data_IF_513294387145
#
_entry.id   IF_513294387145
#
_cell.length_a   1.000
_cell.length_b   1.000
_cell.length_c   1.000
_cell.angle_alpha   90.00
_cell.angle_beta   90.00
_cell.angle_gamma   90.00
#
_symmetry.space_group_name_H-M   'P 1'
#
loop_
_entity.id
_entity.type
_entity.pdbx_description
1 polymer ?
#
# COMPACT_ATOMS: atom_id res chain seq x y z
N UNK A 1 26.56 32.99 -8.40
CA UNK A 1 24.77 34.64 -8.40
C UNK A 1 24.06 33.14 -7.79
N UNK A 2 23.35 32.82 -6.45
CA UNK A 2 22.47 31.00 -6.35
C UNK A 2 21.29 32.75 -7.14
N UNK A 3 20.74 31.40 -8.22
CA UNK A 3 19.15 32.00 -8.23
C UNK A 3 17.94 32.09 -6.79
N UNK A 4 17.26 32.89 -6.61
CA UNK A 4 16.53 32.93 -5.58
C UNK A 4 15.05 32.05 -6.66
N UNK A 5 14.87 31.10 -5.94
CA UNK A 5 13.15 30.29 -6.02
C UNK A 5 12.13 31.08 -5.67
N UNK A 6 10.99 31.99 -6.28
CA UNK A 6 10.45 32.44 -5.46
C UNK A 6 9.07 32.19 -5.83
N UNK A 7 8.85 31.34 -4.73
CA UNK A 7 7.02 30.76 -4.02
C UNK A 7 7.18 32.26 -3.36
N UNK A 8 6.43 32.71 -3.91
CA UNK A 8 5.60 34.31 -3.43
C UNK A 8 4.60 33.64 -2.69
N UNK A 9 4.95 33.41 -1.34
CA UNK A 9 4.52 33.20 0.07
C UNK A 9 5.22 32.54 1.44
N UNK A 10 6.01 31.75 0.79
CA UNK A 10 6.29 30.21 1.72
C UNK A 10 8.23 30.80 2.12
N UNK A 11 8.58 31.66 1.88
CA UNK A 11 9.93 32.19 1.55
C UNK A 11 10.13 32.69 3.76
N UNK A 12 9.22 32.93 3.99
CA UNK A 12 9.40 32.99 5.63
C UNK A 12 9.26 31.75 6.31
N UNK A 13 8.56 30.62 5.76
CA UNK A 13 8.52 29.40 6.48
C UNK A 13 9.92 28.54 6.43
N UNK A 14 10.10 28.58 4.93
CA UNK A 14 11.57 27.90 4.46
C UNK A 14 12.99 27.90 5.24
N UNK A 15 12.99 29.29 5.44
CA UNK A 15 13.89 29.90 6.31
C UNK A 15 14.46 29.56 7.87
N UNK A 16 13.12 28.83 8.04
CA UNK A 16 13.13 27.86 9.70
C UNK A 16 13.15 26.22 9.50
N UNK A 17 13.43 25.95 8.18
CA UNK A 17 13.99 24.75 8.00
C UNK A 17 15.47 24.28 7.66
N UNK A 18 16.12 24.81 8.51
CA UNK A 18 17.69 24.89 8.64
C UNK A 18 17.56 23.61 9.31
N UNK A 19 17.36 22.18 8.78
CA UNK A 19 17.37 20.68 9.54
C UNK A 19 19.55 20.98 9.76
N UNK A 20 19.39 20.78 10.98
CA UNK A 20 20.58 20.82 12.09
C UNK A 20 20.71 19.17 11.81
N UNK A 21 22.03 18.81 11.84
CA UNK A 21 22.48 17.52 12.33
C UNK A 21 23.35 17.73 13.38
N UNK A 22 23.04 17.61 14.99
CA UNK A 22 24.00 17.59 16.20
C UNK A 22 24.70 15.70 16.37
N UNK A 23 26.05 15.82 16.08
CA UNK A 23 26.59 14.58 15.98
C UNK A 23 27.60 15.12 17.14
N UNK A 24 27.37 14.96 18.81
CA UNK A 24 27.84 15.55 20.06
C UNK A 24 28.00 16.71 20.06
N UNK A 25 29.73 17.00 20.09
CA UNK A 25 29.72 18.89 20.14
C UNK A 25 29.81 19.55 18.61
N UNK A 26 29.65 18.66 17.97
CA UNK A 26 29.77 19.00 15.76
C UNK A 26 27.97 19.40 15.21
N UNK A 27 27.84 20.85 15.05
CA UNK A 27 26.70 21.30 14.06
C UNK A 27 26.77 21.28 13.17
N UNK A 28 26.48 20.31 12.50
CA UNK A 28 26.51 20.54 10.53
C UNK A 28 25.09 20.72 10.31
N UNK A 29 25.01 22.01 9.88
CA UNK A 29 24.12 22.86 8.64
C UNK A 29 23.48 21.57 7.77
N UNK A 30 22.01 21.40 7.51
CA UNK A 30 21.99 20.72 6.03
C UNK A 30 21.89 21.83 5.19
N UNK A 31 22.24 21.54 4.06
CA UNK A 31 22.29 22.71 2.78
C UNK A 31 21.11 22.15 1.52
N UNK A 32 20.69 21.07 1.82
CA UNK A 32 19.29 20.37 0.93
C UNK A 32 18.73 19.39 1.89
N UNK A 33 17.27 19.31 0.97
CA UNK A 33 16.34 18.02 1.87
C UNK A 33 15.98 18.56 3.81
N UNK A 34 14.54 18.05 3.49
CA UNK A 34 14.37 17.95 5.06
C UNK A 34 14.73 16.90 5.92
N UNK A 35 14.50 16.99 7.07
CA UNK A 35 15.14 15.94 7.96
C UNK A 35 14.09 15.20 7.92
N UNK A 36 14.43 13.32 7.45
CA UNK A 36 13.38 12.49 8.10
C UNK A 36 12.91 12.54 9.81
N UNK A 37 11.43 12.48 9.61
CA UNK A 37 10.90 12.46 11.09
C UNK A 37 10.52 14.30 10.98
N UNK A 38 10.48 15.16 10.68
CA UNK A 38 9.99 16.15 10.96
C UNK A 38 8.66 16.13 9.93
N UNK A 39 7.52 16.54 11.10
CA UNK A 39 6.30 16.46 10.64
C UNK A 39 5.70 17.41 9.65
N UNK A 40 6.30 18.32 9.15
CA UNK A 40 6.04 18.83 7.83
C UNK A 40 6.55 18.71 6.86
N UNK A 41 7.89 17.95 6.74
CA UNK A 41 8.61 17.03 5.67
C UNK A 41 7.82 16.30 4.79
N UNK A 42 6.70 15.87 4.56
CA UNK A 42 5.88 15.42 3.77
C UNK A 42 4.92 16.24 2.99
N UNK A 43 4.00 17.09 3.96
CA UNK A 43 3.75 18.57 3.31
C UNK A 43 4.46 19.36 2.16
N UNK A 44 5.46 19.77 2.75
CA UNK A 44 6.22 20.30 1.76
C UNK A 44 7.16 19.68 0.62
N UNK A 45 7.25 18.54 0.66
CA UNK A 45 8.20 17.88 -0.14
C UNK A 45 6.57 17.94 -1.44
N UNK A 46 5.54 17.20 -1.01
CA UNK A 46 4.31 17.60 -1.86
C UNK A 46 4.16 18.82 -2.59
N UNK A 47 4.00 19.61 -2.12
CA UNK A 47 3.97 21.24 -2.56
C UNK A 47 5.35 21.95 -3.53
N UNK A 48 6.45 21.30 -2.63
CA UNK A 48 7.38 21.52 -4.13
C UNK A 48 7.47 20.90 -5.24
N UNK A 49 6.62 19.28 -5.58
CA UNK A 49 6.54 18.80 -6.67
C UNK A 49 4.96 19.37 -7.19
N UNK A 50 4.49 19.42 -6.42
CA UNK A 50 2.61 19.83 -6.87
C UNK A 50 2.65 19.94 -8.32
N UNK A 51 3.36 21.46 -8.82
CA UNK A 51 3.63 22.23 -9.65
C UNK A 51 3.58 21.36 -11.10
N UNK A 52 4.72 19.87 -11.17
CA UNK A 52 5.17 19.37 -11.82
C UNK A 52 4.50 18.02 -11.99
N UNK A 53 3.93 17.83 -10.81
CA UNK A 53 2.37 16.43 -10.60
C UNK A 53 1.47 17.01 -11.32
N UNK A 54 1.16 18.17 -11.27
CA UNK A 54 -0.55 18.29 -11.87
C UNK A 54 0.04 19.16 -13.72
N UNK A 55 1.57 19.39 -14.23
CA UNK A 55 1.86 19.29 -15.44
C UNK A 55 1.21 17.68 -16.13
N UNK A 56 1.24 17.40 -15.37
CA UNK A 56 2.03 15.44 -16.14
C UNK A 56 0.03 15.59 -16.66
N UNK A 57 0.46 14.59 -18.38
CA UNK A 57 -1.17 14.77 -19.17
C UNK A 57 -1.29 13.35 -19.38
N UNK A 58 -0.78 12.24 -18.64
CA UNK A 58 -1.01 11.15 -18.49
C UNK A 58 -2.10 10.37 -18.17
N UNK A 59 -3.48 10.35 -18.47
CA UNK A 59 -4.93 9.83 -17.99
C UNK A 59 -4.88 9.27 -16.77
N UNK A 60 -3.80 8.53 -16.44
CA UNK A 60 -3.57 7.94 -14.74
C UNK A 60 -2.39 9.17 -14.44
N UNK A 61 -2.96 9.35 -13.39
CA UNK A 61 -1.89 10.34 -12.79
C UNK A 61 -1.84 9.83 -11.28
N UNK A 62 -1.52 9.09 -10.77
CA UNK A 62 -1.36 9.26 -9.27
C UNK A 62 -0.27 9.32 -8.43
N UNK A 63 -0.25 10.12 -7.63
CA UNK A 63 1.37 10.32 -6.79
C UNK A 63 0.90 10.42 -5.23
N UNK A 64 1.61 9.73 -4.94
CA UNK A 64 1.54 9.52 -3.12
C UNK A 64 3.09 9.70 -2.41
N UNK A 65 3.33 10.83 -2.77
CA UNK A 65 4.47 11.50 -2.17
C UNK A 65 6.01 11.50 -3.43
N UNK A 66 7.06 10.31 -2.96
CA UNK A 66 7.68 10.43 -4.20
C UNK A 66 7.55 8.92 -5.02
N UNK A 67 6.00 8.15 -4.67
CA UNK A 67 5.90 7.04 -5.44
C UNK A 67 4.37 7.62 -6.25
N UNK A 68 5.22 8.01 -7.91
CA UNK A 68 4.43 8.62 -8.83
C UNK A 68 3.90 7.01 -9.87
N UNK A 69 2.57 7.13 -9.86
CA UNK A 69 2.36 5.94 -11.06
C UNK A 69 1.35 6.75 -12.18
N UNK A 70 2.25 6.41 -12.97
CA UNK A 70 1.54 6.75 -14.78
C UNK A 70 0.78 5.85 -15.35
N UNK A 71 -0.16 6.13 -15.53
CA UNK A 71 -0.78 5.45 -16.90
C UNK A 71 -1.25 6.09 -18.09
N UNK A 72 -1.58 5.19 -19.48
CA UNK A 72 -1.64 6.09 -20.89
C UNK A 72 -0.94 5.64 -21.89
N UNK A 73 -1.07 5.23 -22.76
CA UNK A 73 -0.41 5.31 -24.25
C UNK A 73 0.98 5.62 -23.94
N UNK A 74 1.88 5.05 -24.46
CA UNK A 74 3.75 4.59 -24.10
C UNK A 74 3.83 6.24 -24.39
N UNK A 75 3.51 6.91 -25.94
CA UNK A 75 3.58 8.24 -26.69
C UNK A 75 3.30 9.20 -24.95
N UNK A 76 1.91 9.13 -24.50
CA UNK A 76 1.78 9.93 -23.61
C UNK A 76 2.76 10.03 -22.23
N UNK A 77 2.92 8.44 -21.87
CA UNK A 77 4.25 8.56 -20.55
C UNK A 77 5.37 9.08 -21.31
N UNK A 78 6.09 8.74 -22.34
CA UNK A 78 7.14 9.41 -22.49
C UNK A 78 7.12 10.25 -22.89
N UNK A 79 6.01 11.50 -23.25
CA UNK A 79 6.20 12.87 -23.51
C UNK A 79 6.46 13.61 -21.63
N UNK A 80 5.47 12.62 -21.06
CA UNK A 80 5.42 13.14 -19.69
C UNK A 80 6.75 13.20 -19.15
N UNK A 81 7.62 11.79 -19.31
CA UNK A 81 9.08 11.49 -18.60
C UNK A 81 10.22 12.64 -19.19
N UNK A 82 10.06 12.77 -20.11
CA UNK A 82 10.65 13.91 -21.16
C UNK A 82 10.62 15.52 -20.84
N UNK A 83 9.63 15.65 -20.06
CA UNK A 83 9.09 16.59 -19.37
C UNK A 83 9.28 16.80 -17.84
N UNK A 84 8.62 16.06 -17.17
CA UNK A 84 8.95 16.18 -15.59
C UNK A 84 10.27 15.87 -15.26
N UNK A 85 11.15 14.86 -15.84
CA UNK A 85 12.40 14.75 -15.52
C UNK A 85 13.54 15.97 -15.24
N UNK A 86 13.53 16.79 -16.59
CA UNK A 86 14.07 17.79 -15.92
C UNK A 86 13.67 18.83 -14.94
N UNK A 87 12.33 18.88 -15.12
CA UNK A 87 11.34 19.92 -13.95
C UNK A 87 11.91 19.40 -12.80
N UNK A 88 11.73 17.89 -12.58
CA UNK A 88 12.35 17.70 -10.96
C UNK A 88 13.87 17.96 -10.99
N UNK A 89 14.49 18.06 -11.62
CA UNK A 89 15.87 18.56 -11.49
C UNK A 89 16.24 19.98 -11.33
N UNK A 90 15.17 20.96 -11.95
CA UNK A 90 15.16 21.72 -11.55
C UNK A 90 14.88 22.08 -9.42
N UNK A 91 14.03 20.93 -9.09
CA UNK A 91 13.95 20.93 -7.47
C UNK A 91 14.80 20.51 -7.25
N UNK A 92 15.80 19.90 -7.30
CA UNK A 92 16.64 19.32 -7.24
C UNK A 92 16.63 17.76 -6.48
N UNK A 93 15.75 17.28 -7.56
CA UNK A 93 15.15 16.02 -7.34
C UNK A 93 15.49 14.92 -8.83
N UNK A 94 15.84 13.53 -8.40
CA UNK A 94 15.96 12.80 -9.22
C UNK A 94 15.72 11.48 -9.57
N UNK A 95 14.75 11.25 -10.47
CA UNK A 95 14.14 10.02 -10.52
C UNK A 95 14.83 8.51 -10.66
N UNK A 96 14.55 7.75 -9.46
CA UNK A 96 15.45 6.55 -8.97
C UNK A 96 15.15 5.35 -10.73
N UNK A 97 15.91 5.17 -11.61
CA UNK A 97 15.55 4.18 -12.60
C UNK A 97 15.81 3.04 -12.09
N UNK A 98 16.27 2.24 -11.08
CA UNK A 98 16.48 1.29 -10.71
C UNK A 98 15.58 0.79 -9.68
N UNK A 99 14.77 1.45 -9.27
CA UNK A 99 13.81 1.40 -8.89
C UNK A 99 12.21 1.77 -9.29
N UNK A 100 12.42 2.24 -10.03
CA UNK A 100 11.43 2.41 -11.10
C UNK A 100 10.85 1.20 -11.70
N UNK A 101 9.15 0.94 -12.11
CA UNK A 101 8.94 -0.15 -12.69
C UNK A 101 8.06 0.57 -13.65
N UNK A 102 8.08 -0.37 -15.28
CA UNK A 102 6.69 -0.24 -15.98
C UNK A 102 6.24 -1.48 -16.30
N UNK A 103 5.29 -1.48 -16.47
CA UNK A 103 4.14 -2.50 -16.77
C UNK A 103 3.24 -3.09 -18.17
N UNK A 104 3.23 -3.93 -18.84
CA UNK A 104 2.92 -4.45 -19.77
C UNK A 104 1.38 -4.43 -19.63
N UNK A 105 0.31 -3.91 -20.15
CA UNK A 105 -0.84 -4.19 -19.97
C UNK A 105 -1.69 -4.83 -21.08
N UNK A 106 -1.42 -4.05 -22.13
CA UNK A 106 -1.99 -4.22 -23.56
C UNK A 106 -1.49 -4.60 -24.53
N UNK A 107 -0.28 -4.61 -25.04
CA UNK A 107 0.91 -5.19 -25.27
C UNK A 107 1.36 -6.10 -25.88
N UNK A 108 1.49 -7.32 -27.49
CA UNK A 108 2.47 -7.82 -27.65
C UNK A 108 3.34 -8.23 -26.78
N UNK A 109 4.45 -8.61 -26.49
CA UNK A 109 5.40 -9.16 -25.86
C UNK A 109 6.74 -8.27 -26.71
N UNK A 110 6.70 -8.34 -28.13
CA UNK A 110 7.60 -8.05 -29.23
C UNK A 110 7.39 -6.41 -29.69
N UNK A 111 6.40 -6.23 -29.65
CA UNK A 111 6.08 -4.80 -29.92
C UNK A 111 5.83 -4.09 -28.77
N UNK A 112 5.77 -4.35 -27.52
CA UNK A 112 6.34 -3.96 -26.17
C UNK A 112 8.00 -3.51 -25.51
N UNK A 113 8.75 -4.15 -26.23
CA UNK A 113 10.12 -3.85 -25.97
C UNK A 113 10.50 -2.94 -26.99
N UNK A 114 9.76 -2.76 -28.48
CA UNK A 114 10.17 -2.01 -29.46
C UNK A 114 9.78 -0.42 -28.90
N UNK A 115 8.28 -0.71 -28.22
CA UNK A 115 7.71 0.57 -28.16
C UNK A 115 8.22 1.56 -27.06
N UNK A 116 8.54 0.55 -25.67
CA UNK A 116 9.42 0.93 -25.02
C UNK A 116 10.72 2.06 -24.54
N UNK A 117 11.20 1.85 -25.97
CA UNK A 117 12.83 2.13 -26.40
C UNK A 117 12.87 3.63 -25.90
N UNK A 118 12.12 4.54 -26.10
CA UNK A 118 12.73 5.77 -25.57
C UNK A 118 12.73 6.31 -24.17
N UNK A 119 11.64 5.20 -23.55
CA UNK A 119 11.48 5.13 -21.62
C UNK A 119 13.05 4.91 -21.40
N UNK A 120 13.18 3.74 -22.18
CA UNK A 120 14.47 2.88 -21.70
C UNK A 120 16.10 4.22 -22.02
N UNK A 121 15.81 4.69 -22.74
CA UNK A 121 16.95 5.40 -23.28
C UNK A 121 17.04 6.56 -22.43
N UNK A 122 15.41 7.39 -21.50
CA UNK A 122 15.94 8.10 -20.23
C UNK A 122 16.11 7.47 -18.83
N UNK A 123 15.58 6.29 -18.79
CA UNK A 123 15.50 5.70 -17.67
C UNK A 123 16.01 3.95 -18.24
N UNK A 124 17.55 3.58 -17.84
CA UNK A 124 18.77 2.94 -18.61
C UNK A 124 18.26 2.02 -17.75
N UNK A 125 18.10 2.08 -16.47
CA UNK A 125 17.36 0.85 -15.32
C UNK A 125 16.11 0.23 -14.99
N UNK A 126 15.24 0.62 -15.20
CA UNK A 126 14.12 0.64 -15.52
C UNK A 126 13.35 -0.92 -15.29
N UNK A 127 12.87 -1.61 -14.13
CA UNK A 127 12.80 -2.98 -14.02
C UNK A 127 11.58 -2.98 -15.30
N UNK A 128 11.63 -4.07 -15.91
CA UNK A 128 9.74 -4.25 -16.08
C UNK A 128 9.34 -5.77 -15.44
N UNK A 129 8.14 -5.62 -14.93
CA UNK A 129 7.23 -5.73 -13.71
C UNK A 129 6.46 -6.87 -14.88
N UNK A 130 5.98 -7.94 -14.19
CA UNK A 130 5.14 -8.73 -15.11
C UNK A 130 3.40 -8.40 -14.41
N UNK A 131 2.26 -8.00 -15.40
CA UNK A 131 1.32 -8.04 -14.62
C UNK A 131 0.75 -8.38 -13.05
N UNK A 132 1.04 -9.70 -13.56
CA UNK A 132 1.10 -10.56 -12.47
C UNK A 132 1.65 -10.13 -10.95
N UNK A 133 2.24 -9.51 -11.44
CA UNK A 133 3.59 -9.16 -10.08
C UNK A 133 2.85 -7.47 -9.33
N UNK A 134 2.36 -6.94 -10.27
CA UNK A 134 1.95 -5.36 -10.10
C UNK A 134 1.69 -4.87 -8.58
N UNK A 135 2.28 -4.36 -7.50
CA UNK A 135 1.50 -3.32 -6.86
C UNK A 135 1.40 -2.54 -6.78
N UNK A 136 0.40 -1.54 -5.96
CA UNK A 136 0.58 -0.38 -5.82
C UNK A 136 0.07 0.01 -4.54
N UNK A 137 1.44 1.05 -4.03
CA UNK A 137 1.20 1.49 -2.48
C UNK A 137 1.72 -0.04 -1.75
N UNK A 138 2.02 -1.56 -2.09
CA UNK A 138 2.25 -2.76 -1.12
C UNK A 138 1.00 -3.31 -1.18
N UNK A 139 -0.21 -2.88 -1.97
CA UNK A 139 -1.50 -3.71 -2.44
C UNK A 139 -1.16 -4.41 -3.71
N UNK A 140 -1.65 -5.39 -3.71
CA UNK A 140 -1.74 -6.20 -5.30
C UNK A 140 -2.76 -6.16 -5.97
N UNK A 141 -2.75 -5.28 -7.26
CA UNK A 141 -3.46 -5.21 -8.08
C UNK A 141 -4.16 -6.25 -8.64
N UNK A 142 -3.57 -7.00 -9.24
CA UNK A 142 -4.12 -8.78 -9.89
C UNK A 142 -4.72 -9.50 -8.81
N UNK A 143 -5.61 -10.55 -9.39
CA UNK A 143 -5.80 -11.71 -8.02
C UNK A 143 -4.54 -12.74 -8.11
N UNK A 144 -4.04 -12.53 -9.01
CA UNK A 144 -2.72 -13.72 -8.80
C UNK A 144 -1.79 -13.63 -7.93
N UNK A 145 -1.54 -12.06 -7.32
CA UNK A 145 -0.55 -11.70 -6.88
C UNK A 145 -1.24 -11.82 -4.94
N UNK A 146 -2.41 -11.87 -5.31
CA UNK A 146 -3.53 -11.91 -3.75
C UNK A 146 -2.43 -12.89 -3.09
N UNK A 147 -2.51 -13.88 -2.98
CA UNK A 147 -1.99 -15.03 -2.42
C UNK A 147 -0.56 -15.06 -2.20
N UNK A 148 0.45 -15.03 -2.93
CA UNK A 148 1.78 -13.93 -2.96
C UNK A 148 1.82 -13.21 -1.31
N UNK A 149 1.27 -11.94 -1.79
CA UNK A 149 0.94 -11.28 -0.72
C UNK A 149 0.91 -11.78 1.10
N UNK A 150 -0.51 -12.64 0.25
CA UNK A 150 -0.29 -13.05 2.07
C UNK A 150 0.39 -13.89 2.59
N UNK A 151 0.90 -14.86 1.84
CA UNK A 151 2.03 -15.73 2.18
C UNK A 151 3.24 -15.01 2.78
N UNK A 152 3.35 -13.74 2.14
CA UNK A 152 5.02 -13.07 2.93
C UNK A 152 4.06 -12.45 3.92
N UNK A 153 3.15 -12.19 4.45
CA UNK A 153 2.42 -11.63 6.12
C UNK A 153 2.51 -12.41 7.13
N UNK A 154 1.83 -13.72 6.30
CA UNK A 154 2.14 -15.41 7.21
C UNK A 154 3.52 -15.88 7.51
N UNK A 155 4.37 -15.49 6.86
CA UNK A 155 5.40 -16.30 7.32
C UNK A 155 6.35 -15.00 8.20
N UNK A 156 5.97 -13.83 7.79
CA UNK A 156 6.57 -12.62 9.04
C UNK A 156 5.36 -13.19 10.15
N UNK A 157 4.32 -13.56 10.06
CA UNK A 157 3.25 -13.97 11.55
C UNK A 157 4.25 -14.79 11.99
N UNK A 158 4.81 -16.12 11.49
CA UNK A 158 4.93 -17.55 11.63
C UNK A 158 6.51 -17.08 12.41
N UNK A 159 7.20 -16.40 11.63
CA UNK A 159 8.57 -15.67 12.48
C UNK A 159 8.52 -15.13 14.06
N UNK A 160 7.62 -14.03 13.57
CA UNK A 160 7.12 -13.16 15.03
C UNK A 160 6.66 -13.98 15.94
N UNK A 161 5.92 -15.24 15.65
CA UNK A 161 5.43 -15.70 16.86
C UNK A 161 6.68 -16.79 17.91
N UNK A 162 7.02 -17.05 17.11
CA UNK A 162 8.42 -17.89 17.86
C UNK A 162 9.20 -16.93 18.66
N UNK A 163 9.30 -15.91 18.50
CA UNK A 163 9.97 -14.88 19.20
C UNK A 163 9.35 -14.42 20.27
N UNK A 164 8.01 -14.37 19.82
CA UNK A 164 7.24 -14.11 21.03
C UNK A 164 6.69 -15.07 22.12
N UNK A 165 7.77 -15.81 22.10
CA UNK A 165 7.86 -17.45 23.21
C UNK A 165 9.07 -16.77 24.34
N UNK A 166 9.85 -16.05 24.06
CA UNK A 166 10.63 -15.11 24.69
C UNK A 166 9.87 -14.43 25.58
N UNK A 167 8.88 -13.99 25.61
CA UNK A 167 8.68 -13.14 26.52
C UNK A 167 7.46 -13.57 27.51
N UNK A 168 7.13 -12.03 28.19
CA UNK A 168 5.94 -12.60 29.19
C UNK A 168 4.19 -13.12 28.40
N UNK A 169 3.49 -13.96 28.99
CA UNK A 169 2.78 -14.18 28.50
C UNK A 169 1.43 -13.24 28.06
N UNK A 170 1.57 -12.61 29.14
CA UNK A 170 0.33 -11.49 28.88
C UNK A 170 0.96 -10.39 27.40
N UNK A 171 2.25 -10.09 27.48
CA UNK A 171 2.62 -9.06 26.57
C UNK A 171 2.59 -10.06 25.32
N UNK A 172 3.18 -11.38 24.88
CA UNK A 172 2.87 -11.99 24.00
C UNK A 172 1.62 -12.17 22.85
N UNK A 173 0.41 -12.14 24.40
CA UNK A 173 -0.51 -12.04 23.83
C UNK A 173 -1.39 -10.90 23.37
N UNK A 174 -1.01 -9.85 23.89
CA UNK A 174 -1.19 -8.26 23.98
C UNK A 174 -0.51 -7.95 22.30
N UNK A 175 0.68 -8.71 21.58
CA UNK A 175 1.43 -8.07 20.71
C UNK A 175 0.94 -9.22 19.53
N UNK A 176 0.94 -9.93 20.11
CA UNK A 176 -0.41 -11.36 19.03
C UNK A 176 -1.50 -10.39 18.40
N UNK A 177 -2.61 -9.60 19.29
CA UNK A 177 -3.87 -9.78 18.86
C UNK A 177 -3.52 -8.55 18.34
N UNK A 178 -2.73 -7.59 19.04
CA UNK A 178 -2.69 -5.82 18.57
C UNK A 178 -1.54 -5.41 17.31
N UNK A 179 -0.77 -6.76 16.97
CA UNK A 179 -0.23 -6.16 16.01
C UNK A 179 0.38 -7.05 15.09
N UNK A 180 0.41 -8.46 15.85
CA UNK A 180 0.85 -9.63 14.06
C UNK A 180 -0.36 -10.04 13.87
N UNK A 181 -1.30 -10.53 14.68
CA UNK A 181 -2.54 -11.44 13.61
C UNK A 181 -2.98 -10.34 12.65
N UNK A 182 -4.13 -10.28 12.58
CA UNK A 182 -5.22 -9.59 12.17
C UNK A 182 -4.70 -7.89 11.45
N UNK A 183 -4.33 -7.27 12.55
CA UNK A 183 -3.82 -5.88 12.37
C UNK A 183 -2.63 -5.96 11.17
N UNK A 184 -1.60 -7.01 10.74
CA UNK A 184 -0.85 -7.10 9.99
C UNK A 184 -1.13 -7.26 8.47
N UNK A 185 -2.77 -7.89 8.32
CA UNK A 185 -3.14 -8.19 7.38
C UNK A 185 -4.53 -7.14 6.77
N UNK A 186 -4.52 -6.14 7.64
CA UNK A 186 -5.97 -5.34 7.85
C UNK A 186 -5.81 -4.30 6.47
N UNK A 187 -4.28 -3.62 6.26
CA UNK A 187 -4.68 -3.16 5.06
C UNK A 187 -4.63 -3.99 3.69
N UNK A 188 -4.36 -5.18 3.51
CA UNK A 188 -4.48 -6.23 2.07
C UNK A 188 -5.65 -6.46 2.17
N UNK A 189 -6.72 -6.68 3.16
CA UNK A 189 -7.55 -7.12 2.94
C UNK A 189 -8.59 -5.64 2.34
N UNK A 190 -8.30 -4.40 3.15
CA UNK A 190 -9.12 -3.65 2.75
C UNK A 190 -8.40 -3.12 1.10
N UNK A 191 -7.49 -3.40 0.34
CA UNK A 191 -7.15 -2.83 -0.83
C UNK A 191 -7.40 -4.31 -1.79
N UNK A 192 -7.43 -5.19 -1.17
CA UNK A 192 -7.15 -6.41 -2.19
C UNK A 192 -8.76 -7.53 -1.44
N UNK A 193 -9.31 -8.05 -3.60
CA UNK A 193 -10.48 -8.66 -2.89
C UNK A 193 -9.75 -10.34 -2.31
N UNK A 194 -9.09 -9.98 -0.70
CA UNK A 194 -8.49 -11.54 -0.19
C UNK A 194 -9.48 -12.52 0.09
N UNK A 195 -11.01 -12.01 -0.10
CA UNK A 195 -11.85 -13.15 0.56
C UNK A 195 -11.95 -14.12 -0.19
N UNK A 196 -11.70 -14.19 -1.97
CA UNK A 196 -10.92 -15.39 -2.32
C UNK A 196 -10.42 -16.45 -2.36
N UNK A 197 -9.62 -16.12 -1.57
CA UNK A 197 -8.06 -16.87 -0.63
C UNK A 197 -9.04 -17.79 0.32
N UNK A 198 -10.20 -18.54 0.15
CA UNK A 198 -10.52 -19.00 1.84
C UNK A 198 -9.88 -19.61 2.19
N UNK A 199 -9.23 -21.01 1.30
CA UNK A 199 -8.13 -21.85 2.04
C UNK A 199 -6.91 -21.63 3.01
N UNK A 200 -6.55 -19.92 2.22
CA UNK A 200 -5.28 -19.58 2.98
C UNK A 200 -5.88 -18.67 3.64
N UNK A 201 -6.84 -17.88 3.76
CA UNK A 201 -7.67 -17.36 5.41
C UNK A 201 -7.59 -18.15 6.07
N UNK A 202 -7.81 -19.67 6.02
CA UNK A 202 -8.34 -20.39 7.64
C UNK A 202 -6.80 -20.79 7.96
N UNK A 203 -5.86 -20.86 6.72
CA UNK A 203 -4.47 -21.13 7.24
C UNK A 203 -4.07 -20.28 8.42
N UNK A 204 -4.20 -18.74 8.08
CA UNK A 204 -3.86 -17.62 9.16
C UNK A 204 -4.49 -17.86 10.49
N UNK A 205 -6.05 -18.25 10.09
CA UNK A 205 -6.95 -18.38 11.27
C UNK A 205 -6.09 -19.67 12.33
N UNK A 206 -5.53 -20.98 11.62
CA UNK A 206 -5.29 -22.03 12.27
C UNK A 206 -3.91 -22.09 13.01
N UNK A 207 -3.10 -20.70 12.10
CA UNK A 207 -1.64 -20.25 12.98
C UNK A 207 -1.89 -19.49 14.23
N UNK A 208 -2.97 -18.63 13.95
CA UNK A 208 -3.23 -17.48 15.03
C UNK A 208 -3.67 -18.26 16.56
N UNK A 209 -4.73 -19.72 15.75
CA UNK A 209 -5.46 -20.98 16.95
C UNK A 209 -4.40 -21.00 17.39
N UNK A 210 -3.56 -21.66 16.68
CA UNK A 210 -2.31 -22.61 17.49
C UNK A 210 -1.00 -21.90 18.19
N UNK A 211 -0.89 -20.59 17.69
CA UNK A 211 -0.15 -19.49 18.49
C UNK A 211 -0.80 -19.14 19.95
N UNK A 212 -2.07 -18.60 19.88
CA UNK A 212 -2.72 -18.92 21.02
C UNK A 212 -3.14 -20.04 21.98
N UNK A 213 -2.93 -21.42 21.62
CA UNK A 213 -2.58 -22.38 22.47
C UNK A 213 -1.11 -22.22 23.53
N UNK A 214 -0.61 -22.07 21.96
CA UNK A 214 1.14 -21.82 22.93
C UNK A 214 1.65 -21.23 23.94
N UNK A 215 0.96 -19.64 23.56
CA UNK A 215 0.97 -18.36 24.24
C UNK A 215 0.09 -18.84 25.70
N UNK A 216 -1.15 -18.82 26.13
CA UNK A 216 -1.82 -19.34 26.72
C UNK A 216 -1.37 -20.48 27.44
N UNK A 217 -0.96 -21.83 27.15
CA UNK A 217 -0.82 -22.76 27.35
C UNK A 217 -2.08 -23.46 27.52
N UNK A 218 -2.62 -23.54 26.58
CA UNK A 218 -4.38 -24.13 26.66
C UNK A 218 -4.87 -24.60 25.53
N UNK A 219 -5.18 -25.65 25.55
CA UNK A 219 -5.93 -26.09 24.20
C UNK A 219 -7.37 -25.75 23.84
N UNK A 220 -7.92 -25.00 22.55
CA UNK A 220 -8.99 -24.59 22.90
C UNK A 220 -10.05 -25.75 22.19
N UNK A 221 -11.14 -25.99 22.04
CA UNK A 221 -12.06 -26.78 21.90
C UNK A 221 -12.93 -25.91 20.79
N UNK A 222 -13.82 -26.12 19.87
CA UNK A 222 -14.05 -25.81 18.87
C UNK A 222 -14.94 -24.38 19.43
N UNK A 223 -15.82 -24.46 20.40
CA UNK A 223 -16.53 -23.62 21.53
C UNK A 223 -15.48 -22.27 22.05
N UNK A 224 -14.57 -22.93 22.50
CA UNK A 224 -13.54 -22.16 23.30
C UNK A 224 -12.36 -20.87 22.34
N UNK A 225 -12.79 -21.65 20.84
CA UNK A 225 -11.71 -21.16 19.61
C UNK A 225 -13.22 -19.88 19.76
N UNK A 226 -14.39 -20.25 19.69
CA UNK A 226 -15.18 -19.20 19.16
C UNK A 226 -15.20 -18.30 19.99
N UNK A 227 -15.22 -18.59 20.87
CA UNK A 227 -15.21 -17.51 22.04
C UNK A 227 -14.02 -16.55 22.30
N UNK A 228 -12.61 -17.19 22.10
CA UNK A 228 -11.81 -16.50 21.69
C UNK A 228 -11.86 -15.34 20.83
N UNK A 229 -12.54 -15.96 19.57
CA UNK A 229 -12.54 -14.83 18.09
C UNK A 229 -13.39 -13.77 18.87
N UNK A 230 -14.35 -13.49 20.05
CA UNK A 230 -14.91 -12.55 20.21
C UNK A 230 -14.57 -11.26 20.67
N UNK A 231 -15.18 -9.98 20.66
CA UNK A 231 -14.46 -9.07 21.15
C UNK A 231 -14.07 -9.00 23.00
N UNK A 232 -13.37 -8.12 23.30
CA UNK A 232 -13.33 -8.66 24.72
C UNK A 232 -14.41 -8.08 25.70
N UNK A 233 -15.47 -7.15 24.82
CA UNK A 233 -16.69 -6.91 25.43
C UNK A 233 -18.00 -8.02 25.72
N UNK A 234 -17.22 -9.07 25.00
CA UNK A 234 -18.41 -10.00 25.14
C UNK A 234 -17.60 -11.35 25.61
N UNK A 235 -16.71 -11.01 25.84
CA UNK A 235 -15.75 -12.15 26.79
C UNK A 235 -14.89 -13.24 26.08
N UNK A 236 -14.80 -12.58 24.97
CA UNK A 236 -13.46 -13.14 24.41
C UNK A 236 -11.94 -12.89 24.29
N UNK A 237 -11.08 -13.04 23.56
CA UNK A 237 -9.79 -12.67 23.54
C UNK A 237 -9.34 -11.68 22.08
N UNK A 238 -10.39 -11.28 21.20
CA UNK A 238 -10.41 -10.74 20.30
C UNK A 238 -9.59 -10.96 19.29
N UNK A 239 -9.17 -12.26 19.41
CA UNK A 239 -8.47 -12.92 17.79
C UNK A 239 -9.18 -13.14 16.73
N UNK A 240 -9.57 -12.19 16.56
CA UNK A 240 -10.82 -11.75 15.12
C UNK A 240 -10.50 -13.01 14.15
N UNK A 241 -11.14 -13.92 13.41
CA UNK A 241 -10.91 -14.86 11.92
C UNK A 241 -10.24 -13.50 11.21
N UNK A 242 -9.94 -13.97 10.34
CA UNK A 242 -9.04 -13.70 8.85
C UNK A 242 -10.34 -14.01 7.81
N UNK A 243 -11.08 -15.16 7.80
CA UNK A 243 -12.32 -15.28 7.12
C UNK A 243 -13.55 -14.60 7.47
N UNK A 244 -13.75 -14.26 8.82
CA UNK A 244 -14.37 -13.48 8.75
C UNK A 244 -14.34 -11.88 8.73
N UNK A 245 -13.32 -11.32 8.26
CA UNK A 245 -12.88 -10.10 8.24
C UNK A 245 -12.54 -9.71 6.67
N UNK A 246 -12.57 -10.79 6.01
CA UNK A 246 -11.60 -10.55 5.00
C UNK A 246 -12.12 -9.75 3.89
N UNK A 247 -13.96 -10.30 3.57
CA UNK A 247 -14.66 -9.85 3.35
C UNK A 247 -15.30 -8.36 3.42
N UNK A 248 -16.00 -8.01 4.42
CA UNK A 248 -16.51 -6.75 5.37
C UNK A 248 -15.67 -5.66 4.99
N UNK A 249 -14.42 -5.81 5.55
CA UNK A 249 -13.36 -4.92 5.20
C UNK A 249 -12.88 -4.67 4.17
N UNK A 250 -12.85 -5.51 2.97
CA UNK A 250 -12.73 -4.98 1.70
C UNK A 250 -13.79 -4.12 1.04
N UNK A 251 -15.17 -4.46 1.40
CA UNK A 251 -16.40 -3.93 0.49
C UNK A 251 -16.76 -2.43 1.68
N UNK A 252 -16.16 -2.81 3.11
CA UNK A 252 -16.14 -1.17 3.36
C UNK A 252 -15.14 -0.42 2.80
N UNK A 253 -13.83 -0.86 2.54
CA UNK A 253 -13.10 -0.19 2.14
C UNK A 253 -13.41 0.92 0.84
N UNK A 254 -13.32 -0.31 -0.49
CA UNK A 254 -14.45 0.10 -1.58
C UNK A 254 -15.43 1.09 -1.18
N UNK A 255 -16.36 0.94 -0.87
CA UNK A 255 -17.66 1.59 -0.42
C UNK A 255 -17.15 2.94 0.37
N UNK A 256 -16.10 2.81 1.09
CA UNK A 256 -15.72 4.59 1.29
C UNK A 256 -14.82 4.96 0.42
N UNK A 257 -13.62 4.17 -0.79
CA UNK A 257 -13.23 4.91 -1.83
C UNK A 257 -13.84 5.28 -2.87
N UNK A 258 -15.22 5.03 -2.97
CA UNK A 258 -16.06 5.05 -4.20
C UNK A 258 -16.17 6.31 -4.83
N UNK A 259 -16.24 7.43 -4.07
CA UNK A 259 -15.81 8.95 -4.84
C UNK A 259 -14.71 9.17 -5.21
N UNK A 260 -13.73 8.89 -4.74
CA UNK A 260 -12.20 8.54 -5.08
C UNK A 260 -11.55 8.39 -5.85
N UNK A 261 -12.26 6.73 -6.21
CA UNK A 261 -11.88 6.27 -7.51
C UNK A 261 -12.63 7.06 -8.88
N UNK A 262 -13.92 7.41 -8.24
CA UNK A 262 -14.76 7.92 -10.03
C UNK A 262 -14.04 9.30 -10.17
N UNK A 263 -13.32 10.10 -9.11
CA UNK A 263 -12.69 11.30 -9.41
C UNK A 263 -10.92 10.69 -10.31
N UNK A 264 -10.73 9.93 -9.66
CA UNK A 264 -9.00 9.34 -10.64
C UNK A 264 -9.96 8.97 -12.02
N UNK A 265 -10.92 7.90 -11.77
CA UNK A 265 -10.94 7.18 -13.07
C UNK A 265 -11.33 8.34 -13.93
N UNK A 266 -12.28 9.25 -13.90
CA UNK A 266 -12.65 11.05 -15.04
C UNK A 266 -13.88 10.12 -15.82
N UNK A 267 -14.32 9.34 -15.18
CA UNK A 267 -15.71 9.22 -15.72
C UNK A 267 -15.95 8.44 -16.61
N UNK A 268 -14.66 7.93 -17.03
CA UNK A 268 -14.80 6.68 -18.54
C UNK A 268 -15.70 5.71 -18.06
N UNK A 269 -16.32 5.53 -19.28
CA UNK A 269 -17.16 3.80 -19.36
C UNK A 269 -17.40 2.79 -18.46
N UNK A 270 -16.24 2.57 -18.19
CA UNK A 270 -15.23 1.30 -17.61
C UNK A 270 -15.64 1.62 -16.02
N UNK A 271 -15.99 2.60 -15.56
CA UNK A 271 -15.90 3.35 -13.78
C UNK A 271 -17.03 2.59 -13.50
N UNK A 272 -18.71 2.42 -14.64
CA UNK A 272 -19.70 1.73 -13.76
C UNK A 272 -19.64 0.05 -14.09
N UNK A 273 -18.75 -0.74 -14.63
CA UNK A 273 -18.57 -1.73 -14.51
C UNK A 273 -17.62 -2.39 -13.95
N UNK A 274 -17.83 -2.23 -12.11
CA UNK A 274 -17.14 -2.73 -11.56
C UNK A 274 -17.22 -4.01 -11.29
N UNK A 275 -16.10 -5.00 -11.70
CA UNK A 275 -16.54 -5.72 -11.95
C UNK A 275 -15.87 -7.07 -10.79
N UNK A 276 -15.57 -6.09 -9.72
CA UNK A 276 -15.40 -6.62 -8.16
C UNK A 276 -16.67 -6.15 -6.96
N UNK A 277 -16.89 -5.27 -7.60
CA UNK A 277 -18.19 -4.10 -6.31
C UNK A 277 -19.17 -4.84 -6.49
N UNK A 278 -20.11 -4.61 -7.89
CA UNK A 278 -21.55 -5.78 -7.72
C UNK A 278 -21.55 -7.57 -7.56
N UNK A 279 -20.28 -8.27 -8.14
CA UNK A 279 -20.32 -9.18 -7.54
C UNK A 279 -19.96 -9.69 -5.73
N UNK A 280 -19.20 -8.78 -5.26
CA UNK A 280 -19.35 -8.19 -3.65
C UNK A 280 -20.39 -8.05 -3.14
N UNK A 281 -21.03 -7.18 -3.51
CA UNK A 281 -22.33 -7.26 -2.79
C UNK A 281 -23.41 -8.13 -3.05
N UNK A 282 -23.31 -8.86 -4.08
CA UNK A 282 -23.90 -10.16 -4.26
C UNK A 282 -23.89 -11.30 -3.36
N UNK A 283 -22.69 -11.63 -3.54
CA UNK A 283 -21.85 -12.38 -2.14
C UNK A 283 -22.42 -11.81 -0.96
N UNK A 284 -22.22 -10.77 -0.24
CA UNK A 284 -22.69 -10.48 0.52
C UNK A 284 -24.46 -10.46 1.18
N UNK A 285 -25.13 -10.42 -0.21
CA UNK A 285 -26.63 -10.63 0.06
C UNK A 285 -26.71 -11.93 0.04
N UNK A 286 -25.98 -12.92 -0.79
CA UNK A 286 -26.46 -14.14 -0.51
C UNK A 286 -25.96 -14.80 0.73
N UNK A 287 -24.69 -13.91 1.87
CA UNK A 287 -24.31 -14.53 2.88
C UNK A 287 -25.23 -14.02 3.65
N UNK A 288 -25.66 -12.52 4.19
CA UNK A 288 -26.99 -12.38 4.68
C UNK A 288 -28.05 -13.28 4.67
N UNK A 289 -28.83 -13.80 3.37
CA UNK A 289 -29.93 -14.46 3.39
C UNK A 289 -29.58 -15.73 3.84
N UNK A 290 -28.22 -16.76 4.06
CA UNK A 290 -28.06 -17.96 4.39
C UNK A 290 -28.06 -17.89 6.34
N UNK A 291 -27.59 -16.96 6.56
CA UNK A 291 -27.93 -17.11 7.98
C UNK A 291 -29.82 -17.23 8.41
N UNK A 292 -29.34 -18.34 9.22
CA UNK A 292 -29.97 -18.69 10.26
C UNK A 292 -30.62 -17.49 11.15
N UNK A 293 -32.01 -17.33 10.58
CA UNK A 293 -32.85 -16.46 11.78
C UNK A 293 -32.99 -16.50 12.85
#
# INVERSE_FOLDING_TARGET
MPWKLAINGLLPYLNWLICILIASDNIISSATGIQQGDPLGPLLFAMAIDGVARSIASPFNICYLDDATLGGSIEAVAADLFRVIPSLSLLGLEINSSKSEIINLNYSADDFESAIRDIRLILEDIKITPKEELHILGSPVFPMAIRECLDTKHVILTRMTEKLRQIDTHAALFLLKNCFSLPSFLYTFRSAPCYLEQDFLNEIDITVKRFAELICNVNFDDTGWRQAMLPLSFGGLDLRSAVDLAFPVYLSSLSSSHELIDEILGGSPQCFSGSSFEPACSVWIQELLSLPH
#
